data_IF_437542010567
#
_entry.id   IF_437542010567
#
_cell.length_a   1.000
_cell.length_b   1.000
_cell.length_c   1.000
_cell.angle_alpha   90.00
_cell.angle_beta   90.00
_cell.angle_gamma   90.00
#
_symmetry.space_group_name_H-M   'P 1'
#
loop_
_entity.id
_entity.type
_entity.pdbx_description
1 polymer ?
#
# COMPACT_ATOMS: atom_id res chain seq x y z
N UNK A 1 -25.10 -83.89 31.36
CA UNK A 1 -26.28 -83.48 30.63
C UNK A 1 -26.84 -84.62 29.91
N UNK A 2 -27.82 -84.19 29.75
CA UNK A 2 -28.57 -85.35 28.16
C UNK A 2 -28.04 -85.05 26.81
N UNK A 3 -28.06 -85.78 25.84
CA UNK A 3 -28.44 -85.30 24.58
C UNK A 3 -29.50 -84.47 23.96
N UNK A 4 -30.38 -84.87 24.89
CA UNK A 4 -31.45 -84.25 25.03
C UNK A 4 -31.94 -82.39 25.18
N UNK A 5 -30.81 -82.44 26.49
CA UNK A 5 -31.18 -80.93 26.91
C UNK A 5 -29.89 -80.11 25.78
N UNK A 6 -29.04 -80.73 25.28
CA UNK A 6 -27.96 -79.93 24.51
C UNK A 6 -28.78 -79.50 23.45
N UNK A 7 -29.93 -80.94 22.70
CA UNK A 7 -30.37 -79.90 21.24
C UNK A 7 -31.46 -79.44 21.92
N UNK A 8 -32.19 -79.35 22.76
CA UNK A 8 -33.43 -78.18 23.42
C UNK A 8 -31.94 -76.85 23.58
N UNK A 9 -31.51 -77.00 24.21
CA UNK A 9 -30.59 -75.36 24.25
C UNK A 9 -29.98 -75.06 22.63
N UNK A 10 -29.74 -75.66 21.82
CA UNK A 10 -29.24 -75.65 20.49
C UNK A 10 -30.55 -74.57 19.95
N UNK A 11 -32.13 -75.57 20.12
CA UNK A 11 -33.28 -75.20 19.45
C UNK A 11 -33.50 -73.45 19.65
N UNK A 12 -33.18 -73.52 21.21
CA UNK A 12 -33.62 -72.32 21.94
C UNK A 12 -32.67 -71.13 20.94
N UNK A 13 -31.45 -71.48 21.49
CA UNK A 13 -30.38 -70.46 20.33
C UNK A 13 -30.76 -70.43 18.84
N UNK A 14 -31.34 -71.01 17.92
CA UNK A 14 -31.90 -71.14 16.55
C UNK A 14 -32.79 -69.97 16.44
N UNK A 15 -33.76 -70.85 17.34
CA UNK A 15 -35.01 -69.87 17.62
C UNK A 15 -34.88 -67.73 18.12
N UNK A 16 -33.97 -68.04 19.12
CA UNK A 16 -33.83 -66.41 19.16
C UNK A 16 -32.98 -65.61 18.44
N UNK A 17 -32.04 -66.55 17.58
CA UNK A 17 -31.44 -65.85 16.13
C UNK A 17 -32.75 -65.77 14.83
N UNK A 18 -33.27 -66.76 15.09
CA UNK A 18 -34.41 -66.90 13.35
C UNK A 18 -35.49 -65.55 14.07
N UNK A 19 -35.80 -65.19 15.01
CA UNK A 19 -36.32 -63.83 15.72
C UNK A 19 -36.05 -62.68 15.25
N UNK A 20 -34.69 -62.33 15.58
CA UNK A 20 -33.86 -61.15 15.45
C UNK A 20 -33.47 -61.04 13.71
N UNK A 21 -32.95 -61.93 13.53
CA UNK A 21 -33.36 -61.70 11.56
C UNK A 21 -35.23 -61.36 10.92
N UNK A 22 -35.72 -61.77 11.67
CA UNK A 22 -36.81 -62.06 10.83
C UNK A 22 -37.32 -60.78 11.31
N UNK A 23 -36.88 -59.97 12.78
CA UNK A 23 -37.38 -58.75 13.24
C UNK A 23 -36.79 -57.60 12.13
N UNK A 24 -35.46 -57.73 12.13
CA UNK A 24 -34.74 -57.19 10.94
C UNK A 24 -35.34 -57.13 9.85
N UNK A 25 -35.78 -58.58 9.39
CA UNK A 25 -36.25 -58.75 7.63
C UNK A 25 -37.30 -57.50 7.76
N UNK A 26 -38.41 -57.74 8.78
CA UNK A 26 -39.81 -57.27 8.50
C UNK A 26 -39.21 -55.69 9.05
N UNK A 27 -38.36 -54.64 9.92
CA UNK A 27 -37.54 -53.69 10.02
C UNK A 27 -37.37 -52.93 8.37
N UNK A 28 -36.84 -53.79 7.66
CA UNK A 28 -36.31 -53.47 6.41
C UNK A 28 -37.32 -53.35 5.56
N UNK A 29 -38.70 -54.52 5.76
CA UNK A 29 -39.60 -54.51 4.30
C UNK A 29 -40.18 -53.46 4.98
N UNK A 30 -40.67 -52.79 6.28
CA UNK A 30 -41.13 -51.46 6.48
C UNK A 30 -41.02 -50.42 5.88
N UNK A 31 -39.52 -50.39 6.30
CA UNK A 31 -38.54 -49.21 5.95
C UNK A 31 -38.52 -48.79 4.48
N UNK A 32 -38.24 -50.53 3.43
CA UNK A 32 -38.73 -50.08 2.24
C UNK A 32 -40.22 -49.75 1.81
N UNK A 33 -41.16 -50.19 2.28
CA UNK A 33 -42.62 -50.15 1.95
C UNK A 33 -42.62 -48.25 2.17
N UNK A 34 -42.39 -47.98 3.30
CA UNK A 34 -41.89 -46.29 3.61
C UNK A 34 -41.45 -45.45 2.78
N UNK A 35 -40.58 -45.63 2.45
CA UNK A 35 -39.75 -45.31 1.60
C UNK A 35 -39.86 -44.91 0.03
N UNK A 36 -40.51 -45.79 -0.58
CA UNK A 36 -40.89 -46.74 -1.90
C UNK A 36 -42.02 -45.28 -2.71
N UNK A 37 -42.82 -45.05 -1.33
CA UNK A 37 -43.72 -43.78 -2.34
C UNK A 37 -43.06 -42.60 -2.39
N UNK A 38 -42.13 -42.02 -1.33
CA UNK A 38 -41.67 -40.89 -1.02
C UNK A 38 -40.14 -41.24 -2.10
N UNK A 39 -39.95 -42.20 -2.54
CA UNK A 39 -38.76 -42.24 -3.83
C UNK A 39 -38.97 -42.01 -4.69
N UNK A 40 -40.45 -42.78 -5.20
CA UNK A 40 -41.34 -42.45 -6.49
C UNK A 40 -41.48 -41.27 -7.21
N UNK A 41 -42.69 -40.72 -5.83
CA UNK A 41 -42.24 -39.29 -5.66
C UNK A 41 -41.14 -38.27 -6.19
N UNK A 42 -40.26 -38.32 -5.68
CA UNK A 42 -39.42 -37.73 -5.53
C UNK A 42 -38.52 -37.72 -7.30
N UNK A 43 -38.51 -39.03 -7.47
CA UNK A 43 -38.08 -39.17 -8.86
C UNK A 43 -39.17 -38.61 -9.98
N UNK A 44 -40.36 -39.02 -9.41
CA UNK A 44 -41.49 -38.28 -10.96
C UNK A 44 -40.99 -36.61 -10.52
N UNK A 45 -40.95 -35.94 -9.36
CA UNK A 45 -40.44 -34.72 -9.55
C UNK A 45 -39.50 -33.88 -10.77
N UNK A 46 -38.41 -35.09 -9.98
CA UNK A 46 -36.89 -34.75 -10.46
C UNK A 46 -37.39 -35.00 -12.43
N UNK A 47 -38.09 -35.74 -13.13
CA UNK A 47 -38.20 -36.22 -14.25
C UNK A 47 -38.89 -35.21 -14.80
N UNK A 48 -40.26 -34.71 -14.07
CA UNK A 48 -40.84 -33.46 -14.04
C UNK A 48 -40.07 -32.03 -14.53
N UNK A 49 -39.61 -31.43 -13.71
CA UNK A 49 -38.52 -30.48 -13.75
C UNK A 49 -37.37 -30.57 -14.91
N UNK A 50 -36.96 -31.96 -14.84
CA UNK A 50 -35.81 -32.02 -16.01
C UNK A 50 -36.26 -32.15 -17.68
N UNK A 51 -37.45 -32.57 -17.68
CA UNK A 51 -38.32 -32.39 -18.87
C UNK A 51 -38.65 -31.70 -19.13
N UNK A 52 -38.69 -30.23 -18.44
CA UNK A 52 -38.70 -28.38 -18.93
C UNK A 52 -37.68 -28.05 -19.12
N UNK A 53 -36.52 -29.06 -19.17
CA UNK A 53 -34.45 -28.49 -19.83
C UNK A 53 -35.10 -28.90 -20.76
N UNK A 54 -35.34 -27.26 -22.22
CA UNK A 54 -35.58 -28.13 -23.25
C UNK A 54 -34.19 -27.94 -23.92
N UNK A 55 -34.13 -29.45 -24.66
CA UNK A 55 -33.02 -29.58 -25.51
C UNK A 55 -31.10 -29.97 -24.56
N UNK A 56 -30.97 -30.66 -23.77
CA UNK A 56 -29.78 -30.71 -23.66
C UNK A 56 -29.24 -31.56 -22.31
N UNK A 57 -30.34 -32.03 -21.68
CA UNK A 57 -30.17 -33.03 -20.58
C UNK A 57 -31.01 -34.12 -20.53
N UNK A 58 -29.37 -35.12 -20.51
CA UNK A 58 -29.94 -36.70 -19.96
C UNK A 58 -29.14 -37.47 -18.95
N UNK A 59 -30.58 -38.18 -18.94
CA UNK A 59 -30.12 -38.87 -17.34
C UNK A 59 -28.72 -39.55 -17.26
N UNK A 60 -28.10 -39.99 -18.34
CA UNK A 60 -26.46 -40.53 -18.04
C UNK A 60 -25.56 -39.62 -17.79
N UNK A 61 -25.65 -38.57 -18.60
CA UNK A 61 -25.21 -37.50 -18.15
C UNK A 61 -24.96 -36.86 -17.10
N UNK A 62 -26.16 -36.62 -16.24
CA UNK A 62 -26.61 -36.85 -14.63
C UNK A 62 -25.57 -37.63 -13.96
N UNK A 63 -25.95 -38.63 -14.26
CA UNK A 63 -25.06 -39.88 -13.71
C UNK A 63 -23.55 -39.90 -13.63
N UNK A 64 -22.78 -39.65 -15.45
CA UNK A 64 -21.68 -39.12 -15.29
C UNK A 64 -21.23 -37.89 -14.63
N UNK A 65 -21.80 -36.86 -14.47
CA UNK A 65 -21.98 -35.66 -13.29
C UNK A 65 -21.38 -36.34 -11.97
N UNK A 66 -22.30 -36.82 -11.43
CA UNK A 66 -22.26 -36.84 -9.96
C UNK A 66 -21.29 -38.00 -10.24
N UNK A 67 -20.67 -39.13 -10.89
CA UNK A 67 -19.58 -40.10 -10.89
C UNK A 67 -18.35 -39.08 -10.84
N UNK A 68 -18.35 -37.69 -12.03
CA UNK A 68 -17.51 -37.27 -11.98
C UNK A 68 -17.45 -36.38 -10.73
N UNK A 69 -18.39 -35.78 -9.98
CA UNK A 69 -18.11 -35.17 -8.18
C UNK A 69 -17.68 -35.82 -7.68
N UNK A 70 -18.11 -37.28 -7.43
CA UNK A 70 -18.09 -38.19 -6.86
C UNK A 70 -16.04 -38.77 -6.78
N UNK A 71 -15.68 -39.11 -7.76
CA UNK A 71 -14.14 -38.94 -8.15
C UNK A 71 -13.16 -38.01 -7.97
N UNK A 72 -13.86 -36.37 -8.13
CA UNK A 72 -13.17 -35.36 -7.65
C UNK A 72 -13.40 -35.08 -6.49
N UNK A 73 -14.12 -35.96 -5.35
CA UNK A 73 -14.56 -35.03 -4.07
C UNK A 73 -13.44 -34.42 -3.14
N UNK A 74 -12.27 -35.16 -3.32
CA UNK A 74 -10.91 -34.46 -2.20
C UNK A 74 -10.85 -33.07 -3.75
N UNK A 75 -10.40 -32.87 -4.60
CA UNK A 75 -10.59 -31.49 -5.40
C UNK A 75 -11.64 -30.68 -5.40
N UNK A 76 -12.62 -31.17 -4.82
CA UNK A 76 -13.97 -30.16 -4.50
C UNK A 76 -13.95 -29.77 -2.91
N UNK A 77 -13.57 -30.89 -2.07
CA UNK A 77 -13.18 -30.55 -0.88
C UNK A 77 -11.91 -29.34 -0.25
N UNK A 78 -11.00 -29.96 -1.57
CA UNK A 78 -9.78 -28.79 -1.17
C UNK A 78 -10.49 -27.49 -1.37
N UNK A 79 -10.92 -27.04 -2.60
CA UNK A 79 -11.98 -25.98 -2.80
C UNK A 79 -12.67 -24.92 -1.69
N UNK A 80 -13.32 -26.10 -1.70
CA UNK A 80 -14.37 -25.23 -0.19
C UNK A 80 -13.20 -24.92 0.80
N UNK A 81 -12.34 -25.67 1.40
CA UNK A 81 -11.18 -25.66 2.33
C UNK A 81 -10.88 -23.87 1.89
N UNK A 82 -10.21 -24.20 0.60
CA UNK A 82 -9.41 -22.79 0.51
C UNK A 82 -10.28 -21.36 0.19
N UNK A 83 -11.50 -21.41 -0.02
CA UNK A 83 -13.03 -20.50 -0.01
C UNK A 83 -12.94 -20.14 1.34
N UNK A 84 -12.59 -21.58 2.69
CA UNK A 84 -13.15 -21.12 3.91
C UNK A 84 -11.76 -19.47 4.75
N UNK A 85 -10.52 -20.55 4.49
CA UNK A 85 -9.27 -19.51 4.50
C UNK A 85 -9.46 -18.08 3.71
N UNK A 86 -9.90 -18.51 2.48
CA UNK A 86 -10.50 -16.68 1.76
C UNK A 86 -11.34 -16.33 2.34
N UNK A 87 -12.34 -16.73 3.46
CA UNK A 87 -13.37 -15.87 4.13
C UNK A 87 -12.98 -15.64 5.50
N UNK A 88 -11.27 -16.50 6.31
CA UNK A 88 -11.27 -15.92 7.50
C UNK A 88 -9.88 -14.62 6.75
N UNK A 89 -9.27 -14.57 5.77
CA UNK A 89 -8.84 -13.67 5.59
C UNK A 89 -9.70 -12.51 5.33
N UNK A 90 -10.76 -12.69 4.72
CA UNK A 90 -11.67 -11.46 4.52
C UNK A 90 -12.03 -11.05 6.12
N UNK A 91 -12.65 -11.82 6.70
CA UNK A 91 -12.60 -11.16 8.15
C UNK A 91 -11.40 -10.72 8.60
N UNK A 92 -10.71 -11.29 8.97
CA UNK A 92 -9.46 -10.40 9.48
C UNK A 92 -8.54 -9.28 8.50
N UNK A 93 -9.14 -9.08 7.46
CA UNK A 93 -8.43 -8.03 6.87
C UNK A 93 -9.75 -6.74 6.56
N UNK A 94 -10.60 -7.34 6.68
CA UNK A 94 -11.87 -6.46 6.45
C UNK A 94 -12.39 -4.93 7.82
N UNK A 95 -11.96 -5.30 8.76
CA UNK A 95 -11.51 -4.29 9.88
C UNK A 95 -10.29 -3.61 9.72
N UNK A 96 -9.47 -4.35 9.22
CA UNK A 96 -8.08 -3.12 8.99
C UNK A 96 -8.55 -2.31 8.16
N UNK A 97 -9.09 -3.01 7.13
CA UNK A 97 -9.28 -2.03 5.63
C UNK A 97 -10.05 -1.04 5.64
N UNK A 98 -11.36 -1.42 6.74
CA UNK A 98 -12.67 -0.37 7.09
C UNK A 98 -11.84 1.06 8.32
N UNK A 99 -10.73 0.33 8.72
CA UNK A 99 -10.28 1.52 9.71
C UNK A 99 -9.05 2.38 8.36
N UNK A 100 -8.01 1.69 7.78
CA UNK A 100 -7.11 2.04 7.06
C UNK A 100 -7.53 2.85 5.51
N UNK A 101 -8.29 2.02 5.11
CA UNK A 101 -8.50 2.79 3.34
C UNK A 101 -9.20 4.28 3.78
N UNK A 102 -9.98 4.43 5.22
CA UNK A 102 -10.65 6.17 4.94
C UNK A 102 -9.36 7.14 5.63
N UNK A 103 -8.44 6.70 6.42
CA UNK A 103 -7.30 6.89 6.89
C UNK A 103 -6.30 7.20 5.75
N UNK A 104 -5.94 6.32 4.73
CA UNK A 104 -5.36 6.45 3.58
C UNK A 104 -5.73 7.57 2.69
N UNK A 105 -7.05 7.70 2.68
CA UNK A 105 -8.01 8.47 1.55
C UNK A 105 -7.70 9.95 2.09
N UNK A 106 -7.84 10.39 3.62
CA UNK A 106 -7.87 11.33 4.53
C UNK A 106 -6.31 12.19 4.15
N UNK A 107 -5.38 11.09 3.98
CA UNK A 107 -4.21 11.03 4.29
C UNK A 107 -3.87 11.97 3.27
N UNK A 108 -4.14 11.35 1.73
CA UNK A 108 -3.84 11.19 0.09
C UNK A 108 -4.44 13.08 0.16
N UNK A 109 -5.93 13.44 0.42
CA UNK A 109 -6.58 14.20 0.48
C UNK A 109 -5.76 15.58 0.70
N UNK A 110 -5.49 15.18 2.47
CA UNK A 110 -4.31 16.50 3.09
C UNK A 110 -3.59 16.78 1.78
N UNK A 111 -2.75 15.75 1.35
CA UNK A 111 -1.69 16.12 0.55
C UNK A 111 -1.85 16.92 -0.77
N UNK A 112 -3.19 16.61 -1.17
CA UNK A 112 -3.90 17.58 -2.68
C UNK A 112 -4.02 18.54 -2.28
N UNK A 113 -4.63 18.88 -1.18
CA UNK A 113 -5.34 19.77 -0.49
C UNK A 113 -3.48 20.86 -0.33
N UNK A 114 -2.98 20.44 0.06
CA UNK A 114 -1.35 21.04 0.67
C UNK A 114 -0.77 21.62 -0.76
N UNK A 115 -1.11 20.96 -1.92
CA UNK A 115 -0.54 20.96 -3.43
C UNK A 115 0.38 20.15 -3.49
N UNK A 116 0.53 19.35 -2.33
CA UNK A 116 2.02 18.34 -3.06
C UNK A 116 1.83 17.65 -4.26
N UNK A 117 1.03 17.01 -4.78
CA UNK A 117 0.69 16.20 -6.07
C UNK A 117 1.16 17.42 -7.12
N UNK A 118 0.13 18.36 -7.53
CA UNK A 118 0.57 19.18 -8.42
C UNK A 118 2.07 19.72 -8.52
N UNK A 119 2.86 19.99 -6.87
CA UNK A 119 4.40 20.55 -7.06
C UNK A 119 4.71 19.41 -7.87
N UNK A 120 4.94 17.77 -7.40
CA UNK A 120 5.06 16.59 -8.14
C UNK A 120 5.19 16.80 -9.56
N UNK A 121 3.99 16.88 -9.93
CA UNK A 121 3.49 16.80 -11.25
C UNK A 121 4.39 17.91 -12.27
N UNK A 122 4.14 19.27 -11.47
CA UNK A 122 5.21 20.55 -12.14
C UNK A 122 6.48 20.20 -11.96
N UNK A 123 7.39 19.65 -10.87
CA UNK A 123 8.86 19.37 -10.68
C UNK A 123 8.93 18.14 -12.11
N UNK A 124 8.40 16.90 -12.34
CA UNK A 124 8.98 16.19 -12.82
C UNK A 124 8.61 16.79 -14.75
N UNK A 125 7.13 17.76 -14.97
CA UNK A 125 7.35 18.84 -16.19
C UNK A 125 8.42 19.43 -16.18
N UNK A 126 9.10 19.80 -15.28
CA UNK A 126 10.35 20.61 -15.47
C UNK A 126 11.41 19.96 -15.89
N UNK A 127 11.78 18.17 -14.98
CA UNK A 127 12.73 17.47 -15.65
C UNK A 127 12.40 17.00 -16.95
N UNK A 128 11.23 16.89 -17.52
CA UNK A 128 11.15 16.69 -18.71
C UNK A 128 11.49 17.68 -19.68
N UNK A 129 10.73 18.85 -19.40
CA UNK A 129 11.46 19.84 -20.50
C UNK A 129 13.00 19.73 -20.25
N UNK A 130 13.84 20.30 -19.02
CA UNK A 130 15.34 20.11 -18.94
C UNK A 130 15.86 18.99 -19.96
N UNK A 131 15.07 18.07 -19.68
CA UNK A 131 15.97 16.59 -20.44
C UNK A 131 15.74 16.50 -22.17
N UNK A 132 14.64 17.92 -22.35
CA UNK A 132 14.45 18.16 -24.01
C UNK A 132 15.58 18.83 -24.66
N UNK A 133 15.98 20.02 -23.57
CA UNK A 133 16.86 20.99 -24.06
C UNK A 133 18.09 20.70 -23.88
N UNK A 134 18.35 19.64 -22.96
CA UNK A 134 19.81 19.83 -22.56
C UNK A 134 19.85 18.41 -22.12
N UNK A 135 21.10 18.07 -22.64
CA UNK A 135 21.56 16.73 -22.96
C UNK A 135 21.90 15.92 -21.29
N UNK A 136 22.61 14.79 -21.13
CA UNK A 136 22.93 14.45 -19.75
C UNK A 136 24.16 15.44 -19.19
N UNK A 137 25.15 15.33 -19.76
CA UNK A 137 26.23 15.94 -19.11
C UNK A 137 25.89 17.57 -19.08
N UNK A 138 25.06 18.26 -19.44
CA UNK A 138 24.82 19.84 -19.54
C UNK A 138 23.76 19.60 -17.95
N UNK A 139 22.78 18.66 -18.20
CA UNK A 139 22.35 18.38 -16.80
C UNK A 139 23.27 18.41 -15.01
N UNK A 140 24.49 17.24 -15.49
CA UNK A 140 25.05 17.39 -14.41
C UNK A 140 25.63 18.30 -14.17
N UNK A 141 26.16 18.74 -15.15
CA UNK A 141 27.03 20.38 -14.76
C UNK A 141 26.15 21.52 -13.97
N UNK A 142 24.76 21.48 -14.32
CA UNK A 142 24.36 22.14 -13.98
C UNK A 142 23.57 21.77 -12.60
N UNK A 143 23.89 20.61 -12.33
CA UNK A 143 23.14 20.13 -11.31
C UNK A 143 24.55 20.22 -10.19
N UNK A 144 25.75 20.49 -10.13
CA UNK A 144 27.29 20.81 -9.54
C UNK A 144 26.86 22.64 -9.44
N UNK A 145 26.17 22.90 -10.16
CA UNK A 145 26.04 24.46 -10.41
C UNK A 145 25.12 24.89 -9.34
N UNK A 146 24.52 24.16 -9.46
CA UNK A 146 23.04 24.60 -8.22
C UNK A 146 23.30 23.75 -7.15
N UNK A 147 24.01 23.07 -6.56
CA UNK A 147 24.53 22.67 -5.20
C UNK A 147 25.57 23.70 -5.16
N UNK A 148 26.21 24.30 -5.57
CA UNK A 148 27.04 25.11 -5.51
C UNK A 148 26.13 26.79 -4.92
N UNK A 149 25.09 27.19 -5.68
CA UNK A 149 24.47 28.06 -5.49
C UNK A 149 23.56 28.27 -3.94
N UNK A 150 23.10 26.99 -4.07
CA UNK A 150 22.48 26.66 -2.13
C UNK A 150 23.71 26.37 -1.11
N UNK A 151 25.26 26.00 -1.92
CA UNK A 151 26.39 26.29 -0.36
C UNK A 151 26.29 28.02 -0.02
N UNK A 152 25.76 28.50 -1.41
CA UNK A 152 26.38 29.92 -1.29
C UNK A 152 24.98 30.92 -0.39
N UNK A 153 23.71 30.51 -0.58
CA UNK A 153 22.65 30.82 0.07
C UNK A 153 22.76 30.61 2.19
N UNK A 154 23.45 29.29 1.87
CA UNK A 154 23.63 28.75 3.31
C UNK A 154 25.18 29.75 4.01
N UNK A 155 25.68 29.82 3.10
CA UNK A 155 26.94 31.05 3.97
C UNK A 155 26.08 32.69 4.07
N UNK A 156 25.22 32.92 3.27
CA UNK A 156 24.93 33.97 3.27
C UNK A 156 23.91 34.49 4.75
N UNK A 157 23.36 33.03 4.85
CA UNK A 157 22.31 32.96 5.91
C UNK A 157 23.61 32.82 7.29
N UNK A 158 24.44 32.46 7.18
CA UNK A 158 25.38 32.88 8.02
C UNK A 158 24.96 34.21 9.06
N UNK A 159 25.07 34.32 10.72
CA UNK A 159 24.89 36.03 10.90
C UNK A 159 25.46 37.07 10.98
N UNK A 160 26.96 36.70 10.56
CA UNK A 160 27.84 37.36 10.57
C UNK A 160 27.79 38.34 9.42
N UNK A 161 27.49 37.21 8.02
CA UNK A 161 27.69 37.48 7.02
C UNK A 161 26.22 38.55 6.76
N UNK A 162 25.46 38.19 7.43
CA UNK A 162 23.57 38.89 7.33
C UNK A 162 24.17 40.14 8.31
N UNK A 163 24.83 40.13 9.37
CA UNK A 163 25.47 41.59 10.02
C UNK A 163 26.01 42.61 9.13
N UNK A 164 26.88 41.83 8.46
CA UNK A 164 27.69 42.58 7.38
C UNK A 164 27.18 43.35 6.43
N UNK A 165 26.21 42.58 5.85
CA UNK A 165 25.06 43.20 4.80
C UNK A 165 24.37 44.29 5.18
N UNK A 166 23.67 43.91 6.35
CA UNK A 166 23.11 45.10 7.15
C UNK A 166 23.69 46.05 7.65
N UNK A 167 24.54 46.02 7.99
CA UNK A 167 25.75 47.50 8.38
C UNK A 167 26.18 48.06 7.05
N UNK A 168 26.29 47.15 6.14
CA UNK A 168 26.93 47.94 4.43
C UNK A 168 25.78 49.13 4.01
N UNK A 169 24.44 48.01 4.29
CA UNK A 169 22.97 48.40 3.79
C UNK A 169 22.94 49.76 4.41
N UNK A 170 23.22 49.64 5.71
CA UNK A 170 22.32 51.01 6.34
C UNK A 170 23.87 52.30 5.75
N UNK A 171 25.30 52.31 6.34
CA UNK A 171 26.00 52.85 5.27
C UNK A 171 25.71 53.68 4.04
N UNK A 172 25.11 52.88 3.19
CA UNK A 172 24.77 53.56 2.03
C UNK A 172 23.61 54.50 2.02
N UNK A 173 22.85 53.80 2.79
CA UNK A 173 21.09 54.62 2.81
C UNK A 173 21.55 55.81 3.73
N UNK A 174 22.43 55.61 4.70
CA UNK A 174 23.13 57.32 5.64
C UNK A 174 23.17 57.88 4.61
N UNK A 175 24.03 57.50 3.67
CA UNK A 175 24.63 58.84 3.33
C UNK A 175 24.14 59.28 1.80
N UNK A 176 23.42 60.85 2.62
CA UNK A 176 23.10 61.39 0.97
C UNK A 176 24.11 61.78 -0.02
N UNK A 177 24.35 60.95 -0.95
CA UNK A 177 25.02 61.37 -2.10
C UNK A 177 25.30 62.44 -3.03
N UNK A 178 24.15 62.94 -2.73
CA UNK A 178 23.91 64.61 -3.29
C UNK A 178 24.40 65.83 -2.47
N UNK A 179 24.73 65.36 -1.38
CA UNK A 179 25.16 66.46 -0.27
C UNK A 179 27.08 66.49 -0.21
N UNK A 180 27.31 65.58 -0.73
CA UNK A 180 28.91 65.62 -0.59
C UNK A 180 29.92 66.99 -1.13
N UNK A 181 30.37 67.55 -0.31
CA UNK A 181 31.44 68.65 -0.86
C UNK A 181 32.55 67.69 -1.30
N UNK A 182 32.85 68.14 -2.12
CA UNK A 182 34.48 67.74 -2.71
C UNK A 182 35.63 68.33 -1.68
N UNK A 183 36.29 67.56 -1.39
CA UNK A 183 37.39 67.86 -0.09
C UNK A 183 38.62 68.13 -0.92
N UNK A 184 39.24 69.25 -1.07
CA UNK A 184 40.39 69.73 -1.24
C UNK A 184 41.31 68.70 -0.90
N UNK A 185 42.94 68.94 -1.46
CA UNK A 185 44.00 68.26 -0.09
C UNK A 185 44.06 68.36 0.82
N UNK A 186 43.62 69.43 1.49
CA UNK A 186 43.96 69.67 2.80
C UNK A 186 42.74 68.69 3.69
N UNK A 187 41.65 69.29 2.77
CA UNK A 187 40.24 68.61 3.42
C UNK A 187 40.59 66.77 4.00
N UNK A 188 41.20 66.73 2.35
CA UNK A 188 41.13 65.14 2.26
C UNK A 188 41.93 64.60 3.33
N UNK A 189 43.16 64.99 3.91
CA UNK A 189 44.39 64.91 4.84
C UNK A 189 43.48 65.21 5.98
N UNK A 190 42.41 65.77 6.21
CA UNK A 190 42.11 66.18 7.71
C UNK A 190 41.21 64.77 7.88
N UNK A 191 40.54 64.30 6.88
CA UNK A 191 39.40 63.47 6.75
C UNK A 191 39.91 61.89 6.60
N UNK A 192 41.10 61.69 6.06
CA UNK A 192 41.78 60.82 6.50
C UNK A 192 42.56 60.73 8.03
N UNK A 193 42.55 61.67 8.70
CA UNK A 193 43.02 61.83 10.45
C UNK A 193 41.89 61.29 11.37
N UNK A 194 40.74 61.29 11.13
CA UNK A 194 39.33 60.73 11.72
C UNK A 194 39.58 59.23 12.50
N UNK A 195 39.40 59.05 13.22
CA UNK A 195 39.35 57.45 14.10
C UNK A 195 38.47 57.01 13.24
N UNK A 196 37.47 57.27 12.49
CA UNK A 196 36.40 56.42 11.59
C UNK A 196 37.48 55.83 10.54
N UNK A 197 37.83 57.05 9.29
CA UNK A 197 38.45 56.69 8.70
C UNK A 197 39.67 55.55 8.55
N UNK A 198 40.59 55.78 9.88
CA UNK A 198 41.78 55.04 10.30
C UNK A 198 40.93 53.54 10.34
N UNK A 199 40.38 53.50 11.02
CA UNK A 199 39.42 52.34 11.54
C UNK A 199 38.93 51.34 9.75
N UNK A 200 38.24 51.84 9.12
CA UNK A 200 37.82 51.73 7.66
C UNK A 200 38.87 51.31 7.06
N UNK A 201 40.16 52.41 7.03
CA UNK A 201 41.76 51.76 6.42
C UNK A 201 42.21 50.61 6.93
N UNK A 202 42.31 50.66 8.09
CA UNK A 202 42.47 49.43 8.79
C UNK A 202 42.26 48.21 8.29
N UNK A 203 40.32 47.75 8.30
CA UNK A 203 39.52 47.05 7.50
C UNK A 203 39.96 46.48 6.62
N UNK A 204 40.53 47.52 5.71
CA UNK A 204 41.08 47.26 4.35
C UNK A 204 42.22 46.45 4.26
N UNK A 205 43.28 46.71 4.74
CA UNK A 205 44.19 46.71 5.15
C UNK A 205 44.43 44.97 5.72
N UNK A 206 43.16 44.32 6.74
CA UNK A 206 43.77 43.32 6.91
C UNK A 206 42.72 42.32 6.14
N UNK A 207 41.50 42.72 5.33
CA UNK A 207 41.01 42.08 4.20
C UNK A 207 42.23 41.65 3.29
N UNK A 208 43.23 42.78 2.79
CA UNK A 208 44.09 42.84 1.93
C UNK A 208 44.93 41.58 2.27
N UNK A 209 45.34 41.70 3.67
CA UNK A 209 46.31 40.70 3.95
C UNK A 209 45.68 39.15 4.19
N UNK A 210 44.44 39.34 4.78
CA UNK A 210 43.97 38.16 4.75
C UNK A 210 42.96 37.16 3.56
N UNK A 211 42.85 38.28 2.18
CA UNK A 211 42.77 37.97 0.85
C UNK A 211 44.37 36.81 0.19
N UNK A 212 45.00 37.53 0.47
CA UNK A 212 46.53 37.75 0.28
C UNK A 212 47.24 36.41 0.69
N UNK A 213 46.54 35.77 2.10
CA UNK A 213 46.58 34.30 2.24
C UNK A 213 45.62 33.18 2.10
N UNK A 214 45.08 33.36 0.95
CA UNK A 214 44.18 32.54 0.48
C UNK A 214 44.89 32.11 -0.87
N UNK A 215 46.12 32.33 -1.24
CA UNK A 215 46.65 31.79 -2.14
C UNK A 215 47.24 30.42 -2.10
#
# INVERSE_FOLDING_TARGET
MSKEDLILKRLDEIEAKVALVHERAVAAQNLRRELQPVMNDAFKLMLHELGDVETGFQLEDSFELLKTMMRNVKNITYTIKQLENVIDLWHTSEPLLKSTVPKAIAYLDDLEQKGVFRTYQAMLSLRAKVAQEYGPEQIEQMGDAFVFLIGMLNKLSDPKVREMIEKASDAFTSMDLREVEPCGMFGMMKAMSSPEAKQGLGVMVEMTKTLGKLK
#
